data_IF_009231411214
#
_entry.id   IF_009231411214
#
_cell.length_a   1.000
_cell.length_b   1.000
_cell.length_c   1.000
_cell.angle_alpha   90.00
_cell.angle_beta   90.00
_cell.angle_gamma   90.00
#
_symmetry.space_group_name_H-M   'P 1'
#
loop_
_entity.id
_entity.type
_entity.pdbx_description
1 polymer ?
#
# COMPACT_ATOMS: atom_id res chain seq x y z
N UNK A 1 56.75 -5.01 -9.82
CA UNK A 1 55.54 -3.76 -8.36
C UNK A 1 56.00 -4.75 -7.28
N UNK A 2 55.50 -3.93 -6.27
CA UNK A 2 55.52 -4.47 -4.38
C UNK A 2 54.30 -4.73 -4.81
N UNK A 3 53.44 -6.23 -4.53
CA UNK A 3 52.42 -6.14 -3.68
C UNK A 3 52.00 -6.57 -2.32
N UNK A 4 50.77 -6.37 -2.02
CA UNK A 4 51.09 -6.96 -0.33
C UNK A 4 50.55 -8.00 -0.38
N UNK A 5 51.04 -9.53 0.41
CA UNK A 5 51.12 -10.95 0.60
C UNK A 5 49.26 -11.22 0.27
N UNK A 6 49.09 -12.24 -0.41
CA UNK A 6 47.26 -12.48 -0.35
C UNK A 6 47.22 -13.80 0.28
N UNK A 7 46.41 -13.35 1.33
CA UNK A 7 46.45 -14.53 2.61
C UNK A 7 45.00 -14.68 3.21
N UNK A 8 44.15 -15.25 2.21
CA UNK A 8 42.83 -15.02 2.63
C UNK A 8 42.32 -15.76 4.47
N UNK A 9 43.35 -17.04 4.49
CA UNK A 9 43.39 -17.79 5.75
C UNK A 9 44.19 -17.58 6.90
N UNK A 10 44.66 -15.99 6.51
CA UNK A 10 45.07 -15.06 7.98
C UNK A 10 44.28 -15.67 9.40
N UNK A 11 44.45 -16.12 9.64
CA UNK A 11 43.67 -16.30 11.17
C UNK A 11 44.67 -14.79 12.15
N UNK A 12 43.80 -14.04 12.80
CA UNK A 12 44.23 -13.57 14.26
C UNK A 12 44.22 -13.67 15.28
N UNK A 13 45.00 -13.63 16.18
CA UNK A 13 44.67 -13.99 17.61
C UNK A 13 43.36 -13.32 18.62
N UNK A 14 43.11 -12.15 18.17
CA UNK A 14 42.62 -11.74 18.91
C UNK A 14 41.86 -10.93 17.22
N UNK A 15 40.41 -11.01 17.18
CA UNK A 15 40.10 -10.59 15.98
C UNK A 15 39.44 -8.93 16.30
N UNK A 16 40.47 -8.20 15.40
CA UNK A 16 39.63 -6.64 15.54
C UNK A 16 38.01 -6.25 15.83
N UNK A 17 38.36 -4.73 16.71
CA UNK A 17 36.90 -4.39 16.61
C UNK A 17 35.88 -4.20 15.71
N UNK A 18 35.20 -4.06 15.68
CA UNK A 18 33.79 -3.46 14.39
C UNK A 18 34.18 -2.49 13.94
N UNK A 19 34.87 -1.69 15.23
CA UNK A 19 34.86 0.15 15.19
C UNK A 19 36.47 0.53 14.80
N UNK A 20 37.71 -0.31 14.49
CA UNK A 20 38.23 -0.92 14.10
C UNK A 20 38.29 -0.68 12.44
N UNK A 21 37.73 -2.10 12.22
CA UNK A 21 37.25 -2.42 10.88
C UNK A 21 36.66 -0.91 9.99
N UNK A 22 35.63 -0.33 10.65
CA UNK A 22 34.69 0.54 10.07
C UNK A 22 34.62 1.63 9.74
N UNK A 23 36.12 1.80 11.09
CA UNK A 23 35.83 3.28 12.02
C UNK A 23 34.75 3.63 12.29
N UNK A 24 35.20 4.94 13.52
CA UNK A 24 34.23 5.04 14.26
C UNK A 24 32.94 6.64 14.12
N UNK A 25 33.23 7.05 13.04
CA UNK A 25 32.69 7.36 11.92
C UNK A 25 30.96 7.07 11.05
N UNK A 26 31.09 5.60 11.02
CA UNK A 26 30.29 4.99 10.44
C UNK A 26 28.89 4.71 11.19
N UNK A 27 27.87 4.97 10.64
CA UNK A 27 26.87 5.34 10.47
C UNK A 27 26.00 3.86 11.70
N UNK A 28 26.44 3.22 11.41
CA UNK A 28 25.77 1.72 12.60
C UNK A 28 26.37 2.32 13.99
N UNK A 29 27.44 2.91 14.27
CA UNK A 29 27.95 3.66 15.69
C UNK A 29 27.25 4.89 16.00
N UNK A 30 26.88 5.21 14.71
CA UNK A 30 25.80 6.84 15.13
C UNK A 30 24.15 5.94 15.85
N UNK A 31 23.60 5.18 14.69
CA UNK A 31 22.27 4.20 14.53
C UNK A 31 22.59 4.03 16.68
N UNK A 32 23.08 3.03 16.68
CA UNK A 32 23.49 2.31 17.76
C UNK A 32 23.45 3.06 19.19
N UNK A 33 24.02 4.75 18.99
CA UNK A 33 23.98 5.47 19.98
C UNK A 33 22.58 6.05 20.10
N UNK A 34 21.86 5.96 19.26
CA UNK A 34 20.75 6.88 18.98
C UNK A 34 19.58 6.10 19.15
N UNK A 35 19.81 4.62 19.27
CA UNK A 35 18.72 3.76 19.96
C UNK A 35 19.29 3.38 21.16
N UNK A 36 19.96 3.54 21.71
CA UNK A 36 20.23 3.65 23.32
C UNK A 36 19.32 5.24 24.03
N UNK A 37 19.03 5.73 23.58
CA UNK A 37 18.83 7.16 23.52
C UNK A 37 17.07 7.01 23.18
N UNK A 38 16.37 6.11 22.48
CA UNK A 38 14.91 6.26 22.23
C UNK A 38 13.91 5.69 23.44
N UNK A 39 12.81 6.12 23.56
CA UNK A 39 12.41 5.22 24.35
C UNK A 39 11.47 3.94 23.68
N UNK A 40 12.09 2.91 24.47
CA UNK A 40 11.43 1.60 23.67
C UNK A 40 10.47 0.94 24.73
N UNK A 41 9.50 1.48 25.57
CA UNK A 41 9.01 1.51 26.46
C UNK A 41 7.63 0.63 25.65
N UNK A 42 7.57 1.47 24.62
CA UNK A 42 6.19 0.79 23.72
C UNK A 42 6.03 -0.56 22.78
N UNK A 43 7.57 -0.84 22.77
CA UNK A 43 8.06 -2.41 22.21
C UNK A 43 8.43 -3.29 23.14
N UNK A 44 8.66 -3.07 24.61
CA UNK A 44 8.71 -4.03 25.63
C UNK A 44 7.35 -3.92 26.09
N UNK A 45 6.50 -3.71 26.20
CA UNK A 45 5.76 -3.60 26.54
C UNK A 45 4.73 -4.84 25.74
N UNK A 46 5.21 -4.90 24.19
CA UNK A 46 4.32 -6.12 23.71
C UNK A 46 4.71 -7.50 24.13
N UNK A 47 6.12 -8.10 24.88
CA UNK A 47 6.52 -9.13 24.89
C UNK A 47 6.04 -9.08 26.35
N UNK A 48 5.63 -10.47 26.63
CA UNK A 48 5.24 -11.51 27.65
C UNK A 48 6.85 -11.87 28.63
N UNK A 49 6.58 -11.73 30.07
CA UNK A 49 7.40 -12.47 30.98
C UNK A 49 7.28 -13.68 30.61
N UNK A 50 6.43 -14.95 30.25
CA UNK A 50 6.23 -15.54 29.73
C UNK A 50 6.81 -16.17 28.81
N UNK A 51 7.22 -17.34 28.18
CA UNK A 51 8.00 -18.20 27.12
C UNK A 51 9.51 -18.30 26.93
N UNK A 52 9.51 -18.25 25.87
CA UNK A 52 11.59 -18.39 24.85
C UNK A 52 11.27 -16.59 24.89
N UNK A 53 12.65 -16.36 26.05
CA UNK A 53 13.26 -15.20 25.60
C UNK A 53 13.51 -14.62 24.25
N UNK A 54 12.81 -13.77 23.50
CA UNK A 54 12.40 -12.98 22.95
C UNK A 54 13.46 -12.27 22.46
N UNK A 55 14.19 -11.52 21.07
CA UNK A 55 15.44 -10.59 20.92
C UNK A 55 15.18 -9.35 21.84
N UNK A 56 15.97 -8.45 21.95
CA UNK A 56 15.56 -7.34 22.48
C UNK A 56 14.67 -6.54 21.55
N UNK A 57 14.09 -4.96 22.16
CA UNK A 57 13.91 -4.37 20.57
C UNK A 57 14.65 -3.36 20.29
N UNK A 58 15.48 -2.82 21.20
CA UNK A 58 17.13 -2.45 20.71
C UNK A 58 17.28 -2.67 19.79
N UNK A 59 17.53 -3.91 19.61
CA UNK A 59 18.55 -5.05 18.72
C UNK A 59 17.63 -4.86 17.14
N UNK A 60 16.56 -4.94 17.21
CA UNK A 60 15.83 -5.04 16.50
C UNK A 60 15.44 -3.78 15.22
N UNK A 61 14.62 -2.78 16.59
CA UNK A 61 14.99 -1.42 15.90
C UNK A 61 16.27 -0.82 15.30
N UNK A 62 17.69 -1.27 15.79
CA UNK A 62 18.51 -0.96 15.26
C UNK A 62 19.05 -1.23 13.93
N UNK A 63 18.70 -3.10 13.57
CA UNK A 63 18.70 -3.67 12.51
C UNK A 63 17.77 -2.91 11.21
N UNK A 64 16.94 -2.63 11.52
CA UNK A 64 15.70 -2.36 10.77
C UNK A 64 15.92 -0.78 10.41
N UNK A 65 16.18 0.02 11.20
CA UNK A 65 16.48 1.38 10.84
C UNK A 65 17.72 1.88 10.31
N UNK A 66 19.28 0.41 10.37
CA UNK A 66 20.24 0.45 9.37
C UNK A 66 19.92 0.29 8.07
N UNK A 67 18.66 -0.95 8.33
CA UNK A 67 18.15 -1.71 6.60
C UNK A 67 17.59 -0.48 6.04
N UNK A 68 16.40 0.33 6.57
CA UNK A 68 16.14 1.14 6.01
C UNK A 68 16.79 2.49 5.44
N UNK A 69 17.90 2.30 6.31
CA UNK A 69 18.78 3.39 5.36
C UNK A 69 19.52 3.27 4.44
N UNK A 70 20.02 1.83 4.65
CA UNK A 70 20.47 1.10 3.33
C UNK A 70 19.83 0.75 2.23
N UNK A 71 18.78 0.98 1.88
CA UNK A 71 17.29 0.32 1.11
C UNK A 71 16.98 -1.01 1.19
N UNK A 72 17.42 -1.50 2.26
CA UNK A 72 17.16 -3.30 2.34
C UNK A 72 15.68 -3.55 2.97
N UNK A 73 14.65 -3.66 2.30
CA UNK A 73 13.30 -3.80 2.69
C UNK A 73 12.69 -5.56 2.77
N UNK A 74 13.70 -6.57 2.66
CA UNK A 74 13.03 -7.63 2.48
C UNK A 74 14.06 -8.26 3.89
N UNK A 75 12.81 -9.09 4.70
CA UNK A 75 13.41 -9.36 5.67
C UNK A 75 14.52 -11.19 5.31
N UNK A 76 13.91 -11.11 4.44
CA UNK A 76 15.14 -12.72 4.11
C UNK A 76 16.48 -11.79 4.11
N UNK A 77 16.35 -10.77 2.82
CA UNK A 77 17.87 -10.45 2.91
C UNK A 77 18.33 -9.55 3.88
N UNK A 78 17.60 -8.96 4.90
CA UNK A 78 18.17 -8.32 6.16
C UNK A 78 18.38 -9.76 7.04
N UNK A 79 17.54 -10.50 7.09
CA UNK A 79 18.80 -12.01 7.89
C UNK A 79 19.87 -12.43 7.41
N UNK A 80 19.68 -12.45 5.69
CA UNK A 80 21.33 -12.67 5.30
C UNK A 80 22.35 -11.77 5.60
N UNK A 81 21.90 -10.33 5.56
CA UNK A 81 23.03 -9.06 5.92
C UNK A 81 23.52 -9.46 7.52
N UNK A 82 22.30 -9.43 8.15
CA UNK A 82 22.79 -9.82 9.56
C UNK A 82 24.19 -11.00 9.78
N UNK A 83 23.99 -12.01 8.60
CA UNK A 83 24.91 -13.06 9.05
C UNK A 83 26.11 -12.71 8.45
N UNK A 84 25.97 -12.18 6.93
CA UNK A 84 27.42 -12.16 6.32
C UNK A 84 27.99 -10.15 6.74
N UNK A 85 27.64 -9.10 7.34
CA UNK A 85 27.98 -8.22 6.77
C UNK A 85 28.07 -7.39 8.15
N UNK A 86 29.44 -6.87 8.63
CA UNK A 86 29.70 -6.61 9.67
C UNK A 86 29.15 -5.55 10.58
N UNK A 87 28.65 -4.33 9.91
CA UNK A 87 27.67 -3.52 10.55
C UNK A 87 26.64 -3.82 11.25
N UNK A 88 25.60 -4.83 10.36
CA UNK A 88 24.39 -5.35 10.65
C UNK A 88 24.84 -6.35 12.07
N UNK A 89 25.92 -7.63 11.56
CA UNK A 89 26.47 -7.85 13.11
C UNK A 89 26.69 -7.31 14.36
N UNK A 90 27.22 -6.02 14.32
CA UNK A 90 27.08 -5.03 15.33
C UNK A 90 26.10 -4.73 16.20
N UNK A 91 25.31 -4.49 14.79
CA UNK A 91 24.03 -3.57 15.94
C UNK A 91 23.20 -4.79 16.05
N UNK A 92 23.41 -5.98 15.79
CA UNK A 92 22.75 -7.37 16.23
C UNK A 92 23.50 -7.75 17.74
N UNK A 93 24.65 -7.60 18.13
CA UNK A 93 25.58 -7.71 19.12
C UNK A 93 25.85 -9.35 19.19
N UNK A 94 26.09 -9.18 17.20
CA UNK A 94 25.96 -10.75 16.79
C UNK A 94 24.97 -11.96 17.39
N UNK A 95 23.69 -11.55 17.84
CA UNK A 95 22.62 -12.36 17.48
C UNK A 95 22.21 -12.51 15.82
N UNK A 96 21.47 -13.57 15.79
CA UNK A 96 20.94 -13.90 14.63
C UNK A 96 19.42 -14.36 14.52
N UNK A 97 18.91 -12.89 14.67
CA UNK A 97 17.31 -13.17 14.06
C UNK A 97 16.89 -13.66 12.78
N UNK A 98 16.32 -14.58 12.84
CA UNK A 98 15.50 -15.33 11.54
C UNK A 98 14.57 -14.01 10.79
N UNK A 99 14.15 -14.30 9.59
CA UNK A 99 13.36 -13.59 9.09
C UNK A 99 12.11 -13.45 9.62
N UNK A 100 11.45 -14.40 9.77
CA UNK A 100 10.28 -14.59 10.74
C UNK A 100 9.99 -13.77 11.75
N UNK A 101 11.08 -13.42 12.87
CA UNK A 101 11.33 -12.58 13.54
C UNK A 101 11.47 -11.28 13.31
N UNK A 102 12.24 -10.98 12.62
CA UNK A 102 12.60 -9.52 11.69
C UNK A 102 11.03 -9.12 10.99
N UNK A 103 10.43 -9.99 10.17
CA UNK A 103 8.79 -9.46 9.31
C UNK A 103 8.03 -9.59 11.03
N UNK A 104 7.91 -10.13 11.88
CA UNK A 104 6.97 -10.29 12.94
C UNK A 104 6.87 -8.65 13.62
N UNK A 105 8.14 -8.76 14.26
CA UNK A 105 8.55 -7.12 14.88
C UNK A 105 8.22 -6.39 13.86
N UNK A 106 8.32 -5.86 12.65
CA UNK A 106 8.52 -4.85 11.84
C UNK A 106 6.89 -4.82 11.59
N UNK A 107 6.14 -6.03 11.67
CA UNK A 107 4.57 -6.14 11.24
C UNK A 107 3.62 -5.32 12.32
N UNK A 108 3.78 -5.92 13.45
CA UNK A 108 3.94 -5.35 15.04
C UNK A 108 3.61 -4.13 14.87
N UNK A 109 4.96 -3.38 14.81
CA UNK A 109 5.55 -2.30 15.28
C UNK A 109 5.71 -1.51 14.02
N UNK A 110 4.54 -1.46 12.96
CA UNK A 110 5.04 -0.66 12.16
C UNK A 110 5.11 0.93 11.95
N UNK A 111 3.91 1.42 12.80
CA UNK A 111 3.17 2.86 12.66
C UNK A 111 4.78 3.46 13.73
N UNK A 112 5.20 2.74 15.06
CA UNK A 112 6.29 3.23 15.66
C UNK A 112 7.94 2.88 15.11
N UNK A 113 8.05 1.89 13.97
CA UNK A 113 8.74 2.11 13.42
C UNK A 113 9.29 3.48 12.94
N UNK A 114 8.28 3.56 11.79
CA UNK A 114 8.30 4.62 11.36
C UNK A 114 8.41 6.24 11.53
N UNK A 115 7.68 6.36 12.84
CA UNK A 115 7.72 7.62 13.55
C UNK A 115 9.20 7.59 14.26
N UNK A 116 9.79 6.72 14.51
CA UNK A 116 11.14 6.26 14.73
C UNK A 116 11.85 6.37 13.91
N UNK A 117 12.11 6.31 12.73
CA UNK A 117 12.82 6.79 11.36
C UNK A 117 12.96 8.35 11.37
N UNK A 118 11.88 8.56 11.41
CA UNK A 118 11.32 9.91 10.84
C UNK A 118 12.32 11.07 11.91
N UNK A 119 12.20 10.76 13.33
CA UNK A 119 12.87 11.48 14.64
C UNK A 119 14.22 11.12 13.87
N UNK A 120 14.60 9.91 13.40
CA UNK A 120 16.25 9.69 13.62
C UNK A 120 17.04 10.73 12.36
N UNK A 121 15.77 10.74 11.43
CA UNK A 121 16.59 11.41 10.13
C UNK A 121 16.19 13.12 10.47
N UNK A 122 15.16 13.77 11.34
CA UNK A 122 15.51 14.73 11.51
C UNK A 122 16.85 15.07 12.67
N UNK A 123 16.92 14.02 13.41
CA UNK A 123 18.06 14.53 14.05
C UNK A 123 19.97 14.12 13.34
N UNK A 124 19.51 13.16 12.29
CA UNK A 124 20.69 12.93 11.02
C UNK A 124 20.77 14.82 10.76
N UNK A 125 19.73 15.40 9.76
CA UNK A 125 19.40 16.18 9.40
C UNK A 125 20.03 17.53 10.39
N UNK A 126 19.90 18.04 11.49
CA UNK A 126 20.52 18.55 12.15
C UNK A 126 21.88 18.50 13.27
N UNK A 127 22.33 17.52 12.93
CA UNK A 127 23.71 17.10 13.40
C UNK A 127 24.12 17.34 11.77
N UNK A 128 23.74 17.72 10.94
CA UNK A 128 24.59 18.20 9.58
C UNK A 128 25.07 16.77 8.80
N UNK A 129 24.62 15.89 9.56
CA UNK A 129 24.91 14.26 8.85
C UNK A 129 23.89 14.49 7.10
N UNK A 130 23.65 15.02 6.71
CA UNK A 130 23.00 14.48 5.38
C UNK A 130 23.13 15.57 4.26
N UNK A 131 23.96 15.53 3.57
CA UNK A 131 23.23 16.11 2.11
C UNK A 131 22.33 14.66 1.71
N UNK A 132 21.06 14.95 2.04
CA UNK A 132 20.10 13.76 1.98
C UNK A 132 20.10 14.15 -0.07
N UNK A 133 20.77 12.76 0.08
CA UNK A 133 20.33 12.22 -2.07
C UNK A 133 18.95 12.91 -2.36
N UNK A 134 18.56 13.37 -3.51
CA UNK A 134 17.48 14.09 -3.90
C UNK A 134 16.71 12.92 -4.36
N UNK A 135 15.30 13.18 -3.45
CA UNK A 135 13.97 12.79 -3.16
C UNK A 135 13.31 13.21 -4.53
N UNK A 136 13.14 12.50 -5.88
CA UNK A 136 12.35 12.37 -6.69
C UNK A 136 10.78 11.20 -6.41
N UNK A 137 9.78 12.41 -6.77
CA UNK A 137 8.12 12.30 -6.64
C UNK A 137 7.89 12.12 -7.97
N UNK A 138 7.64 10.65 -8.21
CA UNK A 138 6.86 10.73 -9.59
C UNK A 138 5.06 9.89 -9.19
N UNK A 139 4.24 10.68 -10.00
CA UNK A 139 3.44 10.01 -10.30
C UNK A 139 2.95 8.98 -11.06
N UNK A 140 2.09 7.75 -10.96
CA UNK A 140 1.94 6.93 -12.05
C UNK A 140 0.49 6.68 -11.92
N UNK A 141 -0.30 6.44 -13.07
CA UNK A 141 -1.70 6.14 -13.24
C UNK A 141 -2.05 4.56 -13.55
N UNK A 142 -2.22 3.92 -11.94
CA UNK A 142 -3.19 2.68 -12.39
C UNK A 142 -4.30 2.64 -12.68
N UNK A 143 -4.60 1.59 -13.75
CA UNK A 143 -5.96 1.12 -14.19
C UNK A 143 -6.52 0.25 -13.39
N UNK A 144 -8.01 0.49 -13.28
CA UNK A 144 -8.72 -0.24 -12.07
C UNK A 144 -9.18 -1.56 -12.88
N UNK A 145 -9.72 -2.51 -12.40
CA UNK A 145 -10.30 -3.66 -12.54
C UNK A 145 -11.70 -3.15 -13.17
N UNK A 146 -12.05 -2.42 -14.18
CA UNK A 146 -13.02 -1.43 -14.36
C UNK A 146 -13.17 -1.07 -16.38
N UNK A 147 -14.22 -1.22 -16.80
CA UNK A 147 -14.25 -1.19 -18.07
C UNK A 147 -14.96 -0.37 -18.55
N UNK A 148 -14.51 0.41 -19.93
CA UNK A 148 -15.47 2.00 -20.31
C UNK A 148 -16.85 1.40 -20.50
N UNK A 149 -16.93 0.23 -21.00
CA UNK A 149 -18.23 -0.69 -21.16
C UNK A 149 -18.82 -1.13 -20.13
N UNK A 150 -18.46 -0.80 -18.87
CA UNK A 150 -20.07 -1.32 -17.82
C UNK A 150 -19.95 -0.48 -17.16
N UNK A 151 -19.84 0.76 -17.46
CA UNK A 151 -20.31 2.09 -16.85
C UNK A 151 -21.82 2.78 -16.57
N UNK A 152 -22.08 3.23 -15.30
CA UNK A 152 -23.93 3.42 -15.52
C UNK A 152 -23.83 4.86 -15.20
N UNK A 153 -24.60 5.80 -16.29
CA UNK A 153 -24.61 6.93 -16.08
C UNK A 153 -25.87 7.39 -15.96
N UNK A 154 -26.07 8.38 -15.33
CA UNK A 154 -27.32 9.44 -15.14
C UNK A 154 -28.14 9.26 -16.32
N UNK A 155 -27.79 9.49 -17.48
CA UNK A 155 -28.60 9.61 -18.89
C UNK A 155 -29.28 7.97 -19.45
N UNK A 156 -28.15 7.52 -19.27
CA UNK A 156 -28.45 6.16 -19.92
C UNK A 156 -29.85 5.49 -18.61
N UNK A 157 -29.73 6.15 -17.21
CA UNK A 157 -30.49 5.12 -15.98
C UNK A 157 -32.11 6.22 -16.15
N UNK A 158 -32.19 7.41 -16.69
CA UNK A 158 -32.95 7.86 -17.23
C UNK A 158 -33.87 7.46 -17.93
N UNK A 159 -33.45 6.89 -19.27
CA UNK A 159 -33.54 6.42 -20.37
C UNK A 159 -34.12 5.02 -20.28
N UNK A 160 -33.48 4.16 -19.63
CA UNK A 160 -33.82 3.11 -19.02
C UNK A 160 -35.04 3.22 -17.86
N UNK A 161 -35.39 4.33 -17.63
CA UNK A 161 -36.90 4.07 -16.48
C UNK A 161 -37.57 4.14 -17.35
N UNK A 162 -37.46 5.60 -18.66
CA UNK A 162 -38.53 6.15 -19.90
C UNK A 162 -39.06 4.70 -20.16
N UNK A 163 -38.35 4.00 -20.62
CA UNK A 163 -38.11 2.63 -21.53
C UNK A 163 -39.34 1.57 -20.91
N UNK A 164 -38.67 1.32 -19.92
CA UNK A 164 -39.57 0.67 -18.47
C UNK A 164 -40.63 1.06 -18.46
N UNK A 165 -41.13 2.21 -18.32
CA UNK A 165 -42.14 2.80 -17.81
C UNK A 165 -42.99 2.93 -19.09
N UNK A 166 -42.92 2.96 -20.23
CA UNK A 166 -43.21 2.72 -21.59
C UNK A 166 -43.80 1.41 -21.62
N UNK A 167 -42.97 0.23 -21.09
CA UNK A 167 -43.54 -1.31 -21.61
C UNK A 167 -44.40 -1.37 -20.37
N UNK A 168 -44.45 -0.70 -19.03
CA UNK A 168 -45.51 -1.41 -18.41
C UNK A 168 -46.66 -0.48 -18.85
N UNK A 169 -46.97 0.57 -19.05
CA UNK A 169 -47.82 1.33 -19.54
C UNK A 169 -48.73 0.21 -20.81
N UNK A 170 -47.98 0.35 -21.67
CA UNK A 170 -48.34 -0.45 -22.86
C UNK A 170 -49.00 -1.64 -22.21
N UNK A 171 -48.44 -2.36 -21.60
CA UNK A 171 -48.95 -3.84 -20.60
C UNK A 171 -50.29 -3.51 -20.05
N UNK A 172 -50.43 -2.20 -19.02
CA UNK A 172 -51.81 -2.15 -18.36
C UNK A 172 -53.07 -1.28 -19.51
N UNK A 173 -52.38 -0.95 -20.56
CA UNK A 173 -53.28 -1.04 -21.67
C UNK A 173 -53.24 -2.23 -22.36
N UNK A 174 -53.02 -3.17 -22.79
CA UNK A 174 -53.26 -4.67 -23.04
C UNK A 174 -54.19 -5.57 -22.12
N UNK A 175 -54.01 -4.95 -21.02
CA UNK A 175 -54.87 -5.46 -19.74
C UNK A 175 -56.47 -4.89 -20.00
N UNK A 176 -56.37 -3.60 -20.04
CA UNK A 176 -57.59 -2.74 -19.91
C UNK A 176 -57.76 -2.87 -21.34
N UNK A 177 -57.87 -2.91 -22.53
CA UNK A 177 -58.36 -3.22 -23.62
C UNK A 177 -59.13 -4.74 -23.71
N UNK A 178 -59.15 -6.01 -22.74
CA UNK A 178 -59.76 -7.02 -22.35
C UNK A 178 -61.09 -6.72 -22.95
N UNK A 179 -62.18 -6.79 -23.91
CA UNK A 179 -63.40 -6.75 -24.15
C UNK A 179 -63.59 -8.55 -24.07
N UNK A 180 -64.98 -8.66 -23.09
CA UNK A 180 -64.59 -10.34 -22.50
C UNK A 180 -65.04 -11.55 -23.67
N UNK A 181 -64.82 -11.19 -25.10
CA UNK A 181 -64.85 -12.18 -26.33
C UNK A 181 -64.06 -12.30 -27.42
N UNK A 182 -63.08 -11.76 -27.14
CA UNK A 182 -61.93 -12.29 -27.85
C UNK A 182 -60.82 -13.12 -27.40
N UNK A 183 -60.34 -13.73 -28.49
CA UNK A 183 -59.64 -14.79 -28.36
C UNK A 183 -58.52 -14.62 -26.57
N UNK A 184 -57.62 -15.89 -26.52
CA UNK A 184 -56.72 -15.58 -25.59
C UNK A 184 -55.39 -14.92 -26.06
N UNK A 185 -54.86 -14.19 -25.61
CA UNK A 185 -53.77 -13.82 -27.16
C UNK A 185 -52.55 -13.58 -26.63
N UNK A 186 -52.38 -13.23 -24.93
CA UNK A 186 -50.77 -12.83 -24.61
C UNK A 186 -50.59 -12.92 -23.33
N UNK A 187 -50.58 -14.48 -22.74
CA UNK A 187 -49.93 -14.55 -21.77
C UNK A 187 -48.52 -13.89 -21.73
N UNK A 188 -48.67 -12.95 -21.25
CA UNK A 188 -47.72 -12.13 -20.25
C UNK A 188 -46.70 -12.88 -19.17
N UNK A 189 -45.47 -13.24 -19.54
CA UNK A 189 -44.82 -14.20 -18.28
C UNK A 189 -44.90 -13.70 -17.12
N UNK A 190 -45.45 -13.85 -16.29
CA UNK A 190 -45.18 -13.52 -15.02
C UNK A 190 -43.59 -12.65 -14.20
N UNK A 191 -43.07 -13.50 -14.76
CA UNK A 191 -41.41 -13.62 -14.33
C UNK A 191 -40.74 -12.40 -14.92
N UNK A 192 -41.09 -12.06 -16.28
CA UNK A 192 -40.99 -11.11 -17.05
C UNK A 192 -41.41 -9.66 -16.62
N UNK A 193 -42.68 -9.68 -15.81
CA UNK A 193 -43.50 -8.53 -15.57
C UNK A 193 -42.73 -8.44 -14.30
N UNK A 194 -42.43 -9.47 -12.92
CA UNK A 194 -41.85 -9.51 -11.38
C UNK A 194 -40.43 -8.74 -12.26
N UNK A 195 -39.85 -8.95 -13.28
CA UNK A 195 -38.30 -8.87 -13.46
C UNK A 195 -38.55 -7.48 -13.73
N UNK A 196 -39.34 -6.43 -14.79
CA UNK A 196 -38.96 -5.50 -14.88
C UNK A 196 -39.66 -4.22 -13.90
N UNK A 197 -40.61 -4.84 -13.05
CA UNK A 197 -41.27 -3.95 -12.06
C UNK A 197 -39.73 -3.86 -10.37
N UNK A 198 -39.01 -4.81 -10.76
CA UNK A 198 -37.90 -5.19 -9.76
C UNK A 198 -37.18 -4.03 -10.36
N UNK A 199 -36.44 -4.39 -11.45
CA UNK A 199 -35.49 -3.21 -12.44
C UNK A 199 -36.14 -1.61 -12.59
N UNK A 200 -37.26 -1.43 -12.14
CA UNK A 200 -37.94 -0.44 -12.33
C UNK A 200 -37.53 0.48 -10.91
N UNK A 201 -38.03 -0.57 -9.63
CA UNK A 201 -37.88 0.17 -8.55
C UNK A 201 -36.03 0.04 -7.89
N UNK A 202 -35.62 -0.71 -8.66
CA UNK A 202 -34.16 -0.66 -8.24
C UNK A 202 -33.23 0.96 -8.56
N UNK A 203 -33.79 1.84 -9.76
CA UNK A 203 -33.08 2.63 -10.73
C UNK A 203 -33.25 4.39 -10.15
N UNK A 204 -34.30 4.42 -8.54
CA UNK A 204 -34.41 5.47 -7.66
C UNK A 204 -32.68 5.19 -6.65
N UNK A 205 -32.74 4.39 -6.47
CA UNK A 205 -31.37 3.89 -5.64
C UNK A 205 -30.07 4.16 -5.92
N UNK A 206 -30.46 3.56 -7.55
CA UNK A 206 -29.13 3.82 -8.19
C UNK A 206 -28.97 5.40 -8.55
N UNK A 207 -29.65 5.82 -8.97
CA UNK A 207 -29.48 7.40 -9.42
C UNK A 207 -29.21 8.56 -7.76
N UNK A 208 -29.34 7.69 -6.78
CA UNK A 208 -29.30 8.36 -5.21
C UNK A 208 -27.89 8.29 -4.74
N UNK A 209 -27.29 7.02 -5.60
CA UNK A 209 -25.79 6.59 -4.79
C UNK A 209 -24.96 7.08 -6.00
N UNK A 210 -25.08 7.48 -7.17
CA UNK A 210 -24.37 8.19 -8.24
C UNK A 210 -24.96 9.98 -8.02
N UNK A 211 -26.07 10.48 -7.66
CA UNK A 211 -25.94 12.13 -6.59
C UNK A 211 -25.13 12.26 -5.34
N UNK A 212 -25.04 11.00 -4.67
CA UNK A 212 -24.25 11.17 -3.35
C UNK A 212 -22.82 11.12 -3.58
N UNK A 213 -22.36 10.89 -4.60
CA UNK A 213 -21.09 10.66 -4.79
C UNK A 213 -20.90 11.69 -5.52
N UNK A 214 -21.43 12.60 -5.91
CA UNK A 214 -21.21 13.72 -7.15
C UNK A 214 -20.90 13.08 -8.65
N UNK A 215 -20.98 11.68 -8.85
CA UNK A 215 -20.62 11.31 -10.13
C UNK A 215 -21.82 11.61 -11.29
N UNK A 216 -21.34 11.80 -12.30
CA UNK A 216 -21.89 11.84 -13.28
C UNK A 216 -21.67 10.40 -14.13
N UNK A 217 -20.75 9.79 -14.38
CA UNK A 217 -20.70 7.92 -14.29
C UNK A 217 -19.60 7.64 -13.02
N UNK A 218 -20.50 6.38 -13.18
CA UNK A 218 -19.67 4.98 -12.40
C UNK A 218 -19.57 3.97 -12.78
N UNK A 219 -18.67 3.19 -12.37
CA UNK A 219 -18.38 1.63 -12.87
C UNK A 219 -19.24 0.85 -11.71
N UNK A 220 -19.11 -0.31 -12.59
CA UNK A 220 -19.93 -1.45 -11.98
C UNK A 220 -19.19 -2.32 -11.24
N UNK A 221 -17.86 -2.96 -11.93
CA UNK A 221 -17.24 -3.57 -11.36
C UNK A 221 -15.98 -2.39 -10.13
N UNK A 222 -15.65 -1.46 -10.51
CA UNK A 222 -14.97 -0.35 -9.50
C UNK A 222 -15.50 0.45 -9.12
N UNK A 223 -16.42 1.06 -8.15
CA UNK A 223 -16.88 2.00 -7.90
C UNK A 223 -16.21 3.36 -7.65
N UNK A 224 -14.96 2.69 -6.60
CA UNK A 224 -14.14 3.68 -6.26
C UNK A 224 -13.47 4.21 -7.54
N UNK A 225 -13.12 3.77 -8.45
CA UNK A 225 -12.16 4.33 -9.99
C UNK A 225 -12.64 5.56 -10.13
N UNK A 226 -12.21 6.15 -10.91
CA UNK A 226 -12.01 7.62 -11.89
C UNK A 226 -11.76 7.77 -12.85
N UNK A 227 -12.03 9.09 -13.40
CA UNK A 227 -11.58 9.30 -14.82
C UNK A 227 -10.14 9.96 -14.33
N UNK A 228 -9.14 9.29 -15.04
CA UNK A 228 -7.85 9.83 -14.73
C UNK A 228 -7.37 10.48 -16.11
N UNK A 229 -6.80 11.93 -16.19
CA UNK A 229 -6.68 12.31 -18.13
C UNK A 229 -5.27 11.63 -18.20
N UNK A 230 -4.96 11.22 -19.50
CA UNK A 230 -3.10 10.76 -19.57
C UNK A 230 -3.16 11.04 -21.26
N UNK A 231 -1.97 11.33 -21.49
CA UNK A 231 -1.23 11.95 -22.35
C UNK A 231 -1.87 11.75 -23.45
N UNK A 232 -2.60 10.57 -23.97
CA UNK A 232 -3.65 9.76 -25.12
C UNK A 232 -4.80 9.64 -24.63
N UNK A 233 -4.88 10.39 -23.77
CA UNK A 233 -6.71 10.20 -23.59
C UNK A 233 -7.44 10.22 -21.88
N UNK A 234 -8.06 9.38 -21.27
CA UNK A 234 -8.17 8.76 -20.19
C UNK A 234 -8.43 7.39 -19.95
N UNK A 235 -8.08 7.35 -19.10
CA UNK A 235 -7.96 5.78 -18.15
C UNK A 235 -8.37 5.85 -16.67
N UNK A 236 -9.37 4.59 -16.76
CA UNK A 236 -10.25 4.63 -15.45
C UNK A 236 -9.51 4.28 -14.16
N UNK A 237 -9.20 4.62 -12.79
CA UNK A 237 -8.38 3.96 -12.37
C UNK A 237 -7.41 4.81 -11.16
N UNK A 238 -6.56 4.72 -10.31
CA UNK A 238 -6.57 5.56 -9.72
C UNK A 238 -4.66 6.03 -9.64
N UNK A 239 -4.58 7.10 -8.94
CA UNK A 239 -3.18 8.16 -8.92
C UNK A 239 -2.57 7.30 -7.90
N UNK A 240 -1.55 6.87 -8.60
CA UNK A 240 -0.24 6.28 -7.25
C UNK A 240 0.96 7.50 -7.55
N UNK A 241 0.99 7.61 -6.03
CA UNK A 241 1.94 9.06 -6.23
C UNK A 241 3.08 8.17 -5.18
N UNK A 242 4.60 7.96 -5.57
CA UNK A 242 5.31 7.49 -5.31
C UNK A 242 6.98 8.74 -4.68
N UNK A 243 7.34 8.81 -3.76
CA UNK A 243 8.43 9.46 -3.32
C UNK A 243 9.60 8.33 -3.24
N UNK A 244 10.89 8.43 -4.10
CA UNK A 244 11.74 7.74 -4.34
C UNK A 244 12.92 8.43 -4.15
N UNK A 245 14.31 8.17 -3.33
CA UNK A 245 14.98 8.74 -3.34
C UNK A 245 16.20 8.01 -4.50
N UNK A 246 17.57 8.78 -4.44
CA UNK A 246 18.08 8.31 -5.27
C UNK A 246 18.77 7.25 -5.90
N UNK A 247 18.96 6.64 -4.52
CA UNK A 247 19.37 4.99 -4.30
C UNK A 247 18.32 4.13 -4.29
N UNK A 248 17.05 4.42 -5.40
CA UNK A 248 15.91 3.94 -5.13
C UNK A 248 15.17 3.46 -4.28
N UNK A 249 15.20 4.16 -3.24
CA UNK A 249 14.37 3.51 -1.71
C UNK A 249 12.44 4.21 -1.96
N UNK A 250 11.81 3.62 -2.01
CA UNK A 250 10.47 4.16 -1.95
C UNK A 250 10.44 4.97 0.06
N UNK A 251 10.24 5.86 -0.53
CA UNK A 251 10.03 6.81 1.07
C UNK A 251 8.49 7.01 1.43
N UNK A 252 7.46 7.01 0.63
CA UNK A 252 6.48 6.97 0.92
C UNK A 252 5.50 6.80 -0.46
N UNK A 253 4.52 5.96 -0.43
CA UNK A 253 3.42 5.81 -1.49
C UNK A 253 1.92 6.54 -0.91
N UNK A 254 1.29 6.68 -1.55
CA UNK A 254 0.16 6.91 -1.44
C UNK A 254 -0.93 6.75 -2.70
N UNK A 255 -2.23 6.14 -2.49
CA UNK A 255 -3.29 6.15 -3.89
C UNK A 255 -3.90 7.13 -3.38
N UNK A 256 -4.35 7.68 -4.37
CA UNK A 256 -5.84 8.70 -4.39
C UNK A 256 -7.11 8.76 -5.77
N UNK A 257 -7.74 8.75 -5.38
CA UNK A 257 -8.84 9.01 -6.18
C UNK A 257 -9.04 10.06 -7.01
N UNK A 258 -8.32 11.01 -6.70
CA UNK A 258 -8.29 12.59 -7.33
C UNK A 258 -7.02 12.22 -8.23
N UNK A 259 -6.92 13.09 -9.32
CA UNK A 259 -5.69 13.62 -9.94
C UNK A 259 -4.90 14.42 -9.22
N UNK A 260 -3.64 14.61 -8.27
CA UNK A 260 -3.33 15.68 -8.34
C UNK A 260 -2.59 16.45 -9.45
N UNK A 261 -3.02 18.33 -8.97
CA UNK A 261 -2.73 18.93 -10.20
C UNK A 261 -0.99 19.16 -10.19
#
# INVERSE_FOLDING_TARGET
MKFLVYSPEQASLLPPTVREVLGGDHLCFFLSRMVKKLDLSAFEQAYSEEGQPGYHPALLVAVWLYATALGVTSSRRLEQRVREDLAFRDLAGGAQPDHWTLNEFRRRHRRAINDLFTQVLEVARDAGLGRLGHVAIDSTRVAANASRNRLESEDALRRERTKLRRQVRRWQQQCDATDPNETPGAVIDPQAQQAVEARLAEIPSRLEKLRKAGLRKRSLTDPDSRFLRERQGFTLGYTVSMAVSEDHVILEQQVARAAHP
#
